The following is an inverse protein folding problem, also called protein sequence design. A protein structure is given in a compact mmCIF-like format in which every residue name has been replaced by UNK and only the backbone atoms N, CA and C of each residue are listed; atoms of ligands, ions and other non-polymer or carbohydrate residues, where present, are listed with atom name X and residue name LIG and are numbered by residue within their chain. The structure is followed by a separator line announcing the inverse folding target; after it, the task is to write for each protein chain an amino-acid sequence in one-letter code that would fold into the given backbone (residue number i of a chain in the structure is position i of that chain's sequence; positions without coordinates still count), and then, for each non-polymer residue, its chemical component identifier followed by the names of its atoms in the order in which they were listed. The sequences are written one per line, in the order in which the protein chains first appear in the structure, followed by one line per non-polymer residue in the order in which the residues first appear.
data_IF_693016986776
#
_entry.id   IF_693016986776
#
_cell.length_a   1.000
_cell.length_b   1.000
_cell.length_c   1.000
_cell.angle_alpha   90.00
_cell.angle_beta   90.00
_cell.angle_gamma   90.00
#
_symmetry.space_group_name_H-M   'P 1'
#
loop_
_entity.id
_entity.type
_entity.pdbx_description
1 polymer ?
#
# COMPACT_ATOMS: atom_id res chain seq x y z
N UNK A 1 -13.08 -4.71 15.27
CA UNK A 1 -12.16 -3.92 14.24
C UNK A 1 -11.66 -3.37 14.79
N UNK A 2 -9.84 -3.33 14.19
CA UNK A 2 -8.88 -2.43 14.75
C UNK A 2 -8.73 -1.02 14.55
N UNK A 3 -8.11 -0.72 15.59
CA UNK A 3 -8.57 1.03 15.88
C UNK A 3 -7.09 1.73 15.52
N UNK A 4 -7.00 2.87 14.67
CA UNK A 4 -5.88 3.58 14.55
C UNK A 4 -6.49 5.08 14.59
N UNK A 5 -5.63 5.92 14.91
CA UNK A 5 -5.37 7.68 15.14
C UNK A 5 -5.37 7.96 13.63
N UNK A 6 -6.10 9.59 13.37
CA UNK A 6 -5.05 10.67 12.88
C UNK A 6 -4.99 11.43 13.80
N UNK A 7 -3.68 11.73 14.61
CA UNK A 7 -3.52 12.48 15.72
C UNK A 7 -4.23 12.00 17.14
N UNK A 8 -4.85 12.88 17.35
CA UNK A 8 -5.72 12.20 18.50
C UNK A 8 -7.32 11.69 18.06
N UNK A 9 -7.73 12.00 16.94
CA UNK A 9 -9.40 10.90 16.51
C UNK A 9 -9.07 9.74 16.35
N UNK A 10 -9.83 8.73 16.83
CA UNK A 10 -9.81 7.23 16.71
C UNK A 10 -10.54 7.36 15.22
N UNK A 11 -10.13 6.20 14.41
CA UNK A 11 -10.75 5.55 12.92
C UNK A 11 -10.68 4.20 13.54
N UNK A 12 -11.69 3.61 12.83
CA UNK A 12 -12.09 2.05 12.72
C UNK A 12 -11.37 1.74 11.28
N UNK A 13 -10.70 0.68 11.24
CA UNK A 13 -11.30 0.16 9.97
C UNK A 13 -11.32 -0.96 9.95
N UNK A 14 -11.97 -1.32 8.46
CA UNK A 14 -12.54 -2.80 8.18
C UNK A 14 -11.65 -3.61 8.24
N UNK A 15 -12.22 -5.05 8.83
CA UNK A 15 -11.84 -6.55 9.07
C UNK A 15 -10.35 -6.23 9.65
N UNK A 16 -9.58 -7.52 9.48
CA UNK A 16 -8.18 -7.35 9.85
C UNK A 16 -7.17 -7.41 8.74
N UNK A 17 -5.84 -6.91 8.91
CA UNK A 17 -4.65 -7.55 8.11
C UNK A 17 -4.62 -9.03 7.60
N UNK A 18 -4.02 -8.66 6.69
CA UNK A 18 -3.97 -10.47 6.16
C UNK A 18 -2.63 -10.95 7.03
N UNK A 19 -2.65 -12.03 7.83
CA UNK A 19 -2.19 -12.73 8.64
C UNK A 19 -0.56 -12.77 8.22
N UNK A 20 0.57 -13.22 9.24
CA UNK A 20 2.16 -13.46 8.65
C UNK A 20 1.88 -14.95 8.34
N UNK A 21 2.47 -15.41 7.15
CA UNK A 21 2.71 -16.81 7.10
C UNK A 21 1.07 -17.42 6.45
N UNK A 22 0.15 -16.87 5.83
CA UNK A 22 -0.96 -16.78 4.68
C UNK A 22 -1.08 -16.07 3.11
N UNK A 23 -1.45 -17.16 2.79
CA UNK A 23 -1.67 -16.40 1.01
C UNK A 23 -2.38 -14.71 1.19
N UNK A 24 -1.87 -14.19 0.29
CA UNK A 24 -2.42 -12.84 0.34
C UNK A 24 -3.91 -12.47 -0.39
N UNK A 25 -4.73 -12.12 -0.15
CA UNK A 25 -5.86 -12.43 -0.75
C UNK A 25 -6.04 -11.55 -2.53
N UNK A 26 -6.21 -12.17 -2.95
CA UNK A 26 -6.99 -12.08 -4.37
C UNK A 26 -7.13 -10.14 -4.51
N UNK A 27 -6.57 -9.03 -5.40
CA UNK A 27 -6.82 -8.44 -5.67
C UNK A 27 -6.46 -7.91 -7.21
N UNK A 28 -7.80 -6.94 -7.71
CA UNK A 28 -7.88 -6.15 -9.55
C UNK A 28 -7.68 -4.76 -8.66
N UNK A 29 -6.85 -3.93 -9.16
CA UNK A 29 -6.43 -2.82 -9.07
C UNK A 29 -6.13 -1.78 -10.42
N UNK A 30 -6.66 -1.04 -10.31
CA UNK A 30 -6.14 -0.18 -12.07
C UNK A 30 -4.69 0.74 -11.65
N UNK A 31 -4.18 0.28 -12.76
CA UNK A 31 -2.66 1.36 -12.93
C UNK A 31 -3.11 2.48 -13.63
N UNK A 32 -2.05 3.63 -13.87
CA UNK A 32 -2.06 4.80 -14.26
C UNK A 32 -1.95 5.06 -16.08
N UNK A 33 -2.17 3.88 -16.47
CA UNK A 33 -2.57 4.00 -17.86
C UNK A 33 -3.96 3.20 -18.35
N UNK A 34 -5.01 3.07 -17.08
CA UNK A 34 -6.16 2.52 -16.74
C UNK A 34 -6.68 0.88 -17.25
N UNK A 35 -5.16 0.39 -17.41
CA UNK A 35 -5.36 -1.00 -17.45
C UNK A 35 -5.25 -1.78 -16.12
N UNK A 36 -5.75 -3.12 -15.90
CA UNK A 36 -5.78 -4.01 -14.63
C UNK A 36 -4.55 -4.51 -14.22
N UNK A 37 -4.24 -4.59 -12.99
CA UNK A 37 -3.15 -5.14 -12.42
C UNK A 37 -3.66 -6.42 -11.19
N UNK A 38 -2.99 -7.45 -11.35
CA UNK A 38 -3.52 -8.49 -10.18
C UNK A 38 -2.15 -9.04 -9.80
N UNK A 39 -2.50 -9.57 -8.80
CA UNK A 39 -0.74 -10.89 -8.14
C UNK A 39 -0.06 -11.07 -9.35
N UNK A 40 -0.91 -12.22 -9.95
CA UNK A 40 -0.21 -12.74 -11.52
C UNK A 40 0.41 -12.16 -12.02
N UNK A 41 0.24 -10.86 -12.29
CA UNK A 41 0.99 -9.96 -13.24
C UNK A 41 2.44 -9.89 -12.50
N UNK A 42 2.55 -10.06 -11.07
CA UNK A 42 3.85 -9.97 -10.11
C UNK A 42 4.35 -11.42 -9.55
N UNK A 43 3.99 -12.86 -10.69
CA UNK A 43 4.41 -13.93 -10.08
C UNK A 43 5.78 -13.71 -10.15
N UNK A 44 6.47 -14.69 -8.78
CA UNK A 44 8.28 -14.92 -8.94
C UNK A 44 8.86 -13.61 -8.50
N UNK A 45 7.88 -12.60 -8.49
CA UNK A 45 8.76 -11.40 -7.12
C UNK A 45 8.25 -11.00 -5.73
N UNK A 46 8.70 -11.10 -5.24
CA UNK A 46 8.53 -10.34 -4.04
C UNK A 46 7.91 -9.07 -4.26
N UNK A 47 6.81 -8.65 -2.94
CA UNK A 47 6.43 -7.41 -3.25
C UNK A 47 6.22 -6.91 -2.07
N UNK A 48 6.09 -5.77 -2.15
CA UNK A 48 6.07 -4.55 -0.97
C UNK A 48 4.86 -3.86 -1.48
N UNK A 49 3.58 -3.86 -0.83
CA UNK A 49 2.72 -3.38 -1.18
C UNK A 49 2.75 -1.64 0.17
N UNK A 50 2.78 -0.72 -0.62
CA UNK A 50 2.74 0.57 0.27
C UNK A 50 1.76 1.46 0.01
N UNK A 51 0.74 1.22 1.45
CA UNK A 51 -0.59 1.16 1.03
C UNK A 51 -0.84 2.47 1.85
N UNK A 52 -1.75 3.75 1.22
CA UNK A 52 -2.16 4.80 1.75
C UNK A 52 -2.90 4.92 1.52
N UNK A 53 -3.85 6.53 2.60
CA UNK A 53 -5.19 7.35 2.25
C UNK A 53 -5.04 8.16 1.01
N UNK A 54 -3.99 9.05 1.04
CA UNK A 54 -3.92 9.97 -0.87
C UNK A 54 -2.34 10.47 -1.11
N UNK A 55 -2.01 10.09 -2.32
CA UNK A 55 -1.07 10.54 -2.45
C UNK A 55 -0.58 11.85 -2.37
N UNK A 56 -1.54 12.72 -2.31
CA UNK A 56 -1.71 14.15 -2.36
C UNK A 56 -1.40 14.62 -0.86
N UNK A 57 -0.56 14.29 -0.24
CA UNK A 57 -0.19 14.78 1.54
C UNK A 57 1.60 14.62 1.58
N UNK A 58 2.27 15.41 2.33
CA UNK A 58 3.10 15.24 2.32
C UNK A 58 3.98 14.18 3.03
N UNK A 59 3.54 13.48 3.99
CA UNK A 59 3.34 12.25 4.44
C UNK A 59 3.47 10.83 3.67
N UNK A 60 2.87 10.82 3.10
CA UNK A 60 2.12 9.41 1.71
C UNK A 60 3.56 10.05 0.74
N UNK A 61 4.12 11.07 0.62
CA UNK A 61 5.00 11.59 -0.79
C UNK A 61 6.52 10.80 -0.34
N UNK A 62 6.51 11.63 0.81
CA UNK A 62 7.88 11.05 1.79
C UNK A 62 7.86 9.45 1.78
N UNK A 63 6.84 8.90 1.91
CA UNK A 63 6.79 7.02 2.19
C UNK A 63 7.05 6.60 0.94
N UNK A 64 6.84 7.11 -0.11
CA UNK A 64 6.76 6.30 -1.81
C UNK A 64 8.26 6.85 -2.11
N UNK A 65 8.92 8.11 -1.72
CA UNK A 65 10.69 8.65 -2.12
C UNK A 65 11.67 7.13 -1.44
N UNK A 66 11.11 6.83 -0.27
CA UNK A 66 11.74 6.24 0.48
C UNK A 66 11.72 5.06 0.18
N UNK A 67 10.39 4.69 -0.26
CA UNK A 67 10.69 3.19 -0.64
C UNK A 67 11.02 2.90 -1.98
N UNK A 68 10.90 3.71 -3.37
CA UNK A 68 11.47 3.90 -4.44
C UNK A 68 12.67 4.10 -4.26
N UNK A 69 13.66 4.66 -3.30
CA UNK A 69 15.27 4.96 -3.74
C UNK A 69 15.49 3.64 -2.75
N UNK A 70 15.09 2.98 -2.03
CA UNK A 70 15.64 1.43 -1.16
C UNK A 70 14.84 0.20 -2.07
N UNK A 71 13.61 0.54 -2.72
CA UNK A 71 13.31 -0.72 -3.58
C UNK A 71 14.63 -1.32 -4.69
N UNK A 72 14.80 -0.21 -5.00
CA UNK A 72 16.08 -0.10 -6.64
C UNK A 72 16.78 -0.76 -5.72
N UNK A 73 17.81 -1.13 -4.80
CA UNK A 73 18.59 -1.92 -4.28
C UNK A 73 18.31 -3.51 -3.86
N UNK A 74 16.70 -3.78 -4.23
CA UNK A 74 16.11 -5.29 -3.74
C UNK A 74 16.26 -6.00 -5.64
N UNK A 75 17.20 -6.95 -5.21
CA UNK A 75 16.50 -7.63 -6.13
C UNK A 75 15.34 -8.66 -6.31
N UNK A 76 14.76 -9.18 -7.32
CA UNK A 76 13.29 -9.36 -7.33
C UNK A 76 12.63 -8.86 -7.03
N UNK A 77 12.23 -7.80 -6.55
CA UNK A 77 11.64 -6.95 -5.58
C UNK A 77 10.48 -6.13 -6.18
N UNK A 78 9.24 -5.88 -6.08
CA UNK A 78 8.48 -4.66 -6.84
C UNK A 78 7.82 -3.92 -5.48
N UNK A 79 7.38 -2.86 -5.90
CA UNK A 79 7.26 -1.65 -4.78
C UNK A 79 5.75 -1.07 -5.62
N UNK A 80 4.82 -2.08 -4.78
CA UNK A 80 3.13 -1.26 -5.67
C UNK A 80 2.42 -0.40 -4.41
N UNK A 81 2.33 0.74 -4.93
CA UNK A 81 1.81 2.14 -4.22
C UNK A 81 0.40 2.26 -4.47
N UNK A 82 -0.26 1.72 -3.32
CA UNK A 82 -1.71 2.01 -3.64
C UNK A 82 -2.92 2.71 -2.76
N UNK A 83 -3.40 3.16 -3.28
CA UNK A 83 -4.55 4.47 -2.50
C UNK A 83 -5.68 4.38 -3.23
N UNK A 84 -7.00 4.77 -2.67
CA UNK A 84 -7.73 5.25 -3.89
C UNK A 84 -7.96 6.63 -4.83
N UNK A 85 -6.81 7.10 -4.97
CA UNK A 85 -6.54 8.07 -5.70
C UNK A 85 -6.54 7.59 -6.63
N UNK A 86 -7.43 8.97 -8.03
CA UNK A 86 -7.62 8.06 -9.06
C UNK A 86 -6.58 8.04 -9.99
N UNK A 87 -6.05 7.14 -11.25
CA UNK A 87 -4.77 6.80 -11.50
C UNK A 87 -3.95 8.37 -12.34
N UNK A 88 -5.07 8.98 -12.79
CA UNK A 88 -4.54 10.29 -12.80
C UNK A 88 -3.60 11.12 -12.22
N UNK A 89 -3.64 11.04 -10.63
CA UNK A 89 -3.23 11.42 -9.40
C UNK A 89 -1.89 11.20 -9.42
N UNK A 90 -1.94 9.74 -9.46
CA UNK A 90 -0.78 8.18 -9.08
C UNK A 90 0.14 8.88 -10.35
N UNK A 91 -0.33 8.96 -11.38
CA UNK A 91 0.34 9.59 -12.50
C UNK A 91 0.94 10.29 -12.44
N UNK A 92 0.50 11.72 -11.99
CA UNK A 92 1.10 13.39 -11.50
C UNK A 92 2.10 13.00 -10.76
N UNK A 93 1.92 12.44 -10.01
CA UNK A 93 2.88 12.27 -8.84
C UNK A 93 4.18 11.98 -8.86
N UNK A 94 3.97 10.37 -10.08
CA UNK A 94 5.40 9.77 -10.45
C UNK A 94 6.38 10.48 -11.03
N UNK A 95 5.18 11.50 -12.33
CA UNK A 95 5.95 11.58 -13.31
C UNK A 95 6.61 12.87 -12.48
N UNK A 96 6.24 13.66 -11.64
CA UNK A 96 6.48 15.02 -10.95
C UNK A 96 8.09 14.75 -9.97
N UNK A 97 7.59 13.72 -9.78
CA UNK A 97 8.79 12.97 -8.17
C UNK A 97 10.18 11.84 -9.25
N UNK A 98 9.96 11.63 -10.04
CA UNK A 98 10.77 10.64 -11.03
C UNK A 98 10.66 9.26 -10.65
N UNK A 99 9.50 8.99 -10.21
CA UNK A 99 9.37 7.52 -9.83
C UNK A 99 9.41 6.57 -10.68
N UNK A 100 10.29 6.15 -11.40
CA UNK A 100 10.04 5.03 -12.27
C UNK A 100 10.14 3.57 -11.98
N UNK A 101 10.43 3.50 -10.54
CA UNK A 101 10.51 2.19 -10.14
C UNK A 101 9.82 1.55 -9.20
N UNK A 102 8.48 2.43 -9.05
CA UNK A 102 7.33 1.82 -8.33
C UNK A 102 6.03 1.83 -9.20
N UNK A 103 5.26 0.83 -8.82
CA UNK A 103 3.97 0.19 -9.58
C UNK A 103 2.91 1.00 -8.36
N UNK A 104 2.20 2.33 -9.79
CA UNK A 104 0.88 2.82 -8.66
C UNK A 104 0.40 1.97 -9.10
N UNK A 105 -0.60 1.89 -7.69
CA UNK A 105 -2.74 1.19 -8.10
C UNK A 105 -3.30 1.86 -7.44
N UNK A 106 -4.45 2.02 -7.86
CA UNK A 106 -5.89 2.95 -7.61
C UNK A 106 -6.80 1.60 -6.77
N UNK A 107 -7.50 1.66 -5.95
CA UNK A 107 -8.41 0.76 -5.72
C UNK A 107 -9.85 1.61 -6.19
N UNK A 108 -9.94 2.99 -6.85
CA UNK A 108 -10.84 3.66 -7.43
C UNK A 108 -12.14 2.84 -7.15
N UNK A 109 -12.10 1.60 -8.52
CA UNK A 109 -13.23 1.33 -9.00
C UNK A 109 -14.47 0.46 -8.63
N UNK A 110 -14.08 -0.47 -7.54
CA UNK A 110 -14.95 -1.37 -6.35
C UNK A 110 -14.29 -0.73 -4.92
N UNK A 111 -13.31 -0.69 -5.01
CA UNK A 111 -13.31 -0.40 -3.25
C UNK A 111 -12.79 -1.73 -2.83
N UNK A 112 -12.87 -2.83 -3.19
CA UNK A 112 -12.59 -4.23 -2.67
C UNK A 112 -11.64 -3.97 -1.83
N UNK A 113 -10.38 -4.00 -2.56
CA UNK A 113 -9.45 -4.30 -1.78
C UNK A 113 -8.98 -3.66 -0.43
N UNK A 114 -9.31 -2.87 -0.19
CA UNK A 114 -9.56 -2.01 1.02
C UNK A 114 -10.27 -2.28 2.30
N UNK A 115 -10.86 -3.96 1.76
CA UNK A 115 -12.16 -4.39 2.36
C UNK A 115 -11.54 -5.93 2.36
N UNK A 116 -11.29 -6.26 1.40
CA UNK A 116 -10.42 -8.01 1.72
C UNK A 116 -8.93 -7.68 2.53
N UNK A 117 -8.14 -6.59 2.22
CA UNK A 117 -7.32 -6.56 3.01
C UNK A 117 -7.42 -5.77 4.46
N UNK A 118 -8.61 -5.30 4.70
CA UNK A 118 -8.64 -4.73 6.37
C UNK A 118 -7.84 -3.25 6.83
N UNK A 119 -8.33 -2.44 5.43
CA UNK A 119 -7.30 -1.17 5.63
C UNK A 119 -8.34 -0.56 5.32
N UNK A 120 -9.67 -0.24 4.74
CA UNK A 120 -10.57 0.32 4.62
C UNK A 120 -11.04 1.24 5.62
N UNK A 121 -10.97 2.70 6.00
CA UNK A 121 -11.72 3.09 7.15
C UNK A 121 -12.97 3.32 7.11
N UNK A 122 -13.78 3.61 8.16
CA UNK A 122 -14.91 3.14 8.07
C UNK A 122 -15.93 4.53 8.56
N UNK A 123 -14.84 4.87 9.51
CA UNK A 123 -15.22 6.32 10.05
C UNK A 123 -14.32 7.61 10.01
N UNK A 124 -14.54 8.98 10.34
CA UNK A 124 -14.22 9.74 10.66
C UNK A 124 -14.06 10.41 8.96
N UNK A 125 -12.63 11.79 9.10
CA UNK A 125 -13.07 12.33 8.07
C UNK A 125 -12.14 11.93 6.57
N UNK A 126 -11.79 10.69 7.07
CA UNK A 126 -10.81 9.94 5.87
C UNK A 126 -11.94 8.73 5.67
N UNK A 127 -13.11 8.58 6.00
CA UNK A 127 -14.09 7.73 5.56
C UNK A 127 -14.28 7.27 4.45
N UNK A 128 -13.70 6.31 3.94
CA UNK A 128 -14.25 5.45 2.67
C UNK A 128 -12.49 5.76 1.39
N UNK A 129 -11.38 5.81 2.48
CA UNK A 129 -9.82 6.00 2.15
C UNK A 129 -9.34 4.84 2.77
N UNK A 130 -8.16 4.46 2.44
CA UNK A 130 -7.02 3.52 2.87
C UNK A 130 -6.72 3.68 4.14
N UNK A 131 -5.94 2.96 5.00
CA UNK A 131 -5.65 3.66 6.28
C UNK A 131 -4.00 3.50 5.88
N UNK A 132 -2.56 3.50 6.56
CA UNK A 132 -1.51 3.70 6.23
C UNK A 132 -0.62 2.01 6.62
N UNK A 133 -0.61 1.40 5.69
CA UNK A 133 -0.20 0.08 6.16
C UNK A 133 0.94 -0.47 5.02
N UNK A 134 1.66 -1.08 5.28
CA UNK A 134 2.72 -2.07 4.83
C UNK A 134 2.80 -3.55 4.78
N UNK A 135 2.65 -4.07 3.41
CA UNK A 135 2.58 -5.46 3.66
C UNK A 135 3.47 -6.11 2.65
N UNK A 136 4.24 -6.66 2.76
CA UNK A 136 5.36 -7.29 2.01
C UNK A 136 4.85 -9.17 2.45
N UNK A 137 5.37 -9.68 0.61
CA UNK A 137 5.23 -10.46 0.11
C UNK A 137 6.23 -11.41 -0.23
N UNK A 138 6.35 -12.57 -0.34
CA UNK A 138 7.40 -13.48 -0.92
C UNK A 138 7.11 -14.19 -2.50
N UNK A 139 7.50 -14.52 -2.78
CA UNK A 139 7.63 -15.11 -4.36
C UNK A 139 6.40 -15.83 -4.92
N UNK A 140 5.56 -16.58 -3.71
CA UNK A 140 4.53 -16.87 -3.77
C UNK A 140 2.94 -16.50 -3.79
N UNK A 141 3.49 -15.69 -3.42
CA UNK A 141 2.18 -14.33 -2.82
C UNK A 141 1.84 -14.59 -1.14
N UNK A 142 3.09 -15.18 -0.31
CA UNK A 142 2.66 -15.64 1.07
C UNK A 142 2.92 -14.32 1.95
N UNK A 143 2.38 -13.27 2.97
CA UNK A 143 2.33 -12.12 3.95
C UNK A 143 3.71 -13.02 4.55
N UNK A 144 4.77 -12.00 4.61
CA UNK A 144 5.92 -12.56 5.23
C UNK A 144 5.93 -10.97 6.27
N UNK A 145 5.21 -9.76 5.59
CA UNK A 145 5.54 -8.72 6.66
C UNK A 145 4.21 -8.10 6.84
N UNK A 146 3.37 -7.52 7.75
CA UNK A 146 2.11 -6.74 7.87
C UNK A 146 2.06 -5.89 8.78
N UNK A 147 2.21 -4.58 9.10
CA UNK A 147 2.17 -3.65 9.46
C UNK A 147 1.35 -2.36 9.66
N UNK A 148 0.03 -2.33 10.42
CA UNK A 148 -0.59 -1.29 10.48
C UNK A 148 0.46 -0.09 11.10
N UNK A 149 0.12 1.24 10.62
CA UNK A 149 0.59 2.29 11.28
C UNK A 149 -0.42 2.40 12.10
N UNK A 150 0.29 2.78 13.72
CA UNK A 150 -0.83 3.32 14.36
C UNK A 150 -1.71 4.64 14.35
N UNK A 151 -0.81 5.78 14.34
CA UNK A 151 -1.02 6.76 13.74
C UNK A 151 -0.76 6.87 11.76
N UNK A 152 -2.03 7.65 11.64
CA UNK A 152 -1.77 7.90 9.69
C UNK A 152 -0.84 9.21 9.60
N UNK A 153 -0.58 10.02 10.43
CA UNK A 153 -0.12 10.90 10.15
C UNK A 153 1.83 10.60 10.21
N UNK A 154 2.20 9.47 10.69
CA UNK A 154 3.16 8.94 11.04
C UNK A 154 3.42 7.94 9.85
N UNK A 155 5.12 8.02 9.41
CA UNK A 155 5.29 7.20 8.59
C UNK A 155 5.70 5.49 9.19
N UNK A 156 5.23 4.73 8.04
CA UNK A 156 5.56 2.85 8.73
C UNK A 156 7.35 2.88 8.60
N UNK A 157 7.86 2.00 9.40
CA UNK A 157 8.70 1.13 9.73
C UNK A 157 9.39 0.78 8.73
N UNK A 158 9.99 1.56 8.09
CA UNK A 158 10.63 0.84 6.34
C UNK A 158 11.73 -0.54 6.55
N UNK A 159 12.32 0.09 7.56
CA UNK A 159 13.88 -0.70 7.92
C UNK A 159 13.12 -2.44 8.66
N UNK A 160 12.07 -2.87 9.23
CA UNK A 160 11.22 -3.65 9.85
C UNK A 160 11.10 -4.87 8.23
N UNK A 161 10.20 -3.59 7.40
CA UNK A 161 9.61 -4.22 6.22
C UNK A 161 10.52 -5.11 5.13
N UNK A 162 11.86 -3.76 4.58
CA UNK A 162 12.77 -4.44 4.53
C UNK A 162 13.74 -5.76 4.78
N UNK A 163 14.00 -5.59 6.20
CA UNK A 163 14.51 -6.66 6.76
C UNK A 163 14.11 -8.07 6.26
N UNK A 164 12.57 -8.19 6.21
CA UNK A 164 12.29 -9.32 5.52
C UNK A 164 12.70 -9.98 4.28
N UNK A 165 13.28 -9.19 3.25
CA UNK A 165 13.90 -9.21 2.49
C UNK A 165 15.38 -9.74 2.07
N UNK A 166 15.80 -9.47 3.33
CA UNK A 166 17.15 -9.81 3.27
C UNK A 166 17.41 -11.38 3.45
#
# INVERSE_FOLDING_TARGET
MPQITLRENKITTYGNLPEIGEKAPYFELVRSDMSKANLNDFKGKRLILNIFPSIDTNVCATSVRNFNERAIKLNNTEVLCISRDLPFALKRFADDEGLDKVTNLSDFRQGDFGKDYGVEMMDGPLEGLLSRVVIVLDEEGKVIHAQQVPDISQEPDYLAALKTLL
#
